data_IF_435454410993
#
_entry.id   IF_435454410993
#
_cell.length_a   1.000
_cell.length_b   1.000
_cell.length_c   1.000
_cell.angle_alpha   90.00
_cell.angle_beta   90.00
_cell.angle_gamma   90.00
#
_symmetry.space_group_name_H-M   'P 1'
#
loop_
_entity.id
_entity.type
_entity.pdbx_description
1 polymer ?
#
# COMPACT_ATOMS: atom_id res chain seq x y z
N UNK A 1 1.30 -4.61 19.94
CA UNK A 1 -0.07 -3.86 19.77
C UNK A 1 -0.89 -4.46 18.48
N UNK A 2 -0.20 -4.36 17.32
CA UNK A 2 -0.47 -4.82 15.63
C UNK A 2 -0.81 -5.94 15.65
N UNK A 3 -0.01 -6.99 16.64
CA UNK A 3 -0.13 -8.85 16.58
C UNK A 3 -1.50 -9.00 15.74
N UNK A 4 -2.58 -8.87 16.37
CA UNK A 4 -3.85 -9.30 15.51
C UNK A 4 -4.46 -8.59 14.29
N UNK A 5 -3.76 -7.54 13.90
CA UNK A 5 -4.12 -6.99 13.04
C UNK A 5 -3.23 -7.82 11.68
N UNK A 6 -1.97 -7.86 12.17
CA UNK A 6 -1.02 -9.02 11.32
C UNK A 6 -1.42 -10.06 11.09
N UNK A 7 -1.82 -11.00 12.22
CA UNK A 7 -2.47 -12.26 12.09
C UNK A 7 -3.90 -12.14 11.17
N UNK A 8 -4.37 -11.13 10.52
CA UNK A 8 -5.58 -11.05 9.66
C UNK A 8 -5.14 -10.53 8.24
N UNK A 9 -3.78 -10.60 8.18
CA UNK A 9 -3.36 -9.82 7.23
C UNK A 9 -2.94 -11.16 6.11
N UNK A 10 -3.44 -12.12 5.25
CA UNK A 10 -3.56 -13.02 5.17
C UNK A 10 -3.71 -13.14 3.21
N UNK A 11 -3.95 -12.14 2.93
CA UNK A 11 -4.55 -11.96 1.58
C UNK A 11 -3.28 -11.58 0.90
N UNK A 12 -3.23 -12.19 -0.64
CA UNK A 12 -1.89 -11.59 -1.40
C UNK A 12 -1.96 -10.45 -1.99
N UNK A 13 -1.65 -9.26 -1.79
CA UNK A 13 -1.85 -8.67 -2.84
C UNK A 13 -0.35 -8.00 -3.05
N UNK A 14 -0.53 -7.98 -4.76
CA UNK A 14 0.53 -7.53 -5.66
C UNK A 14 1.00 -5.86 -5.65
N UNK A 15 2.04 -5.77 -5.17
CA UNK A 15 2.54 -4.28 -5.58
C UNK A 15 3.30 -4.45 -6.87
N UNK A 16 3.36 -3.37 -7.83
CA UNK A 16 4.17 -2.91 -8.70
C UNK A 16 4.75 -1.70 -8.54
N UNK A 17 6.17 -2.21 -8.42
CA UNK A 17 7.08 -0.27 -8.54
C UNK A 17 7.26 -0.13 -10.00
N UNK A 18 7.26 1.43 -10.22
CA UNK A 18 7.91 1.39 -11.37
C UNK A 18 9.40 1.56 -11.26
N UNK A 19 9.78 1.18 -12.53
CA UNK A 19 11.73 1.30 -12.44
C UNK A 19 11.96 2.71 -12.63
N UNK A 20 13.44 2.83 -12.47
CA UNK A 20 14.40 4.10 -12.73
C UNK A 20 14.31 4.83 -13.62
N UNK A 21 14.15 5.91 -13.88
CA UNK A 21 14.13 6.70 -14.71
C UNK A 21 15.34 6.44 -15.97
N UNK A 22 15.48 6.66 -17.22
CA UNK A 22 16.66 5.91 -17.89
C UNK A 22 17.02 7.64 -18.52
N UNK A 23 18.62 7.37 -18.94
CA UNK A 23 19.15 8.65 -19.60
C UNK A 23 18.12 9.39 -20.88
N UNK A 24 17.50 7.99 -21.56
CA UNK A 24 16.60 8.42 -22.72
C UNK A 24 15.47 9.16 -21.91
N UNK A 25 14.98 9.67 -20.88
CA UNK A 25 13.81 10.08 -20.18
C UNK A 25 12.70 8.59 -19.67
N UNK A 26 13.35 7.85 -20.32
CA UNK A 26 12.27 6.82 -20.37
C UNK A 26 12.41 6.13 -19.30
N UNK A 27 11.30 5.16 -18.29
CA UNK A 27 11.15 4.68 -17.45
C UNK A 27 11.67 3.16 -17.86
N UNK A 28 12.24 2.69 -16.65
CA UNK A 28 13.35 1.50 -17.00
C UNK A 28 12.55 0.08 -16.44
N UNK A 29 12.80 -0.69 -16.45
CA UNK A 29 12.16 -2.23 -16.07
C UNK A 29 11.54 -1.95 -14.68
N UNK A 30 10.26 -2.23 -14.75
CA UNK A 30 10.06 -2.05 -12.82
C UNK A 30 9.89 -3.52 -12.57
N UNK A 31 9.58 -3.73 -10.90
CA UNK A 31 9.28 -4.91 -10.53
C UNK A 31 8.20 -5.05 -9.94
N UNK A 32 8.16 -6.54 -9.82
CA UNK A 32 6.69 -6.63 -8.64
C UNK A 32 7.11 -7.53 -7.96
N UNK A 33 5.93 -7.43 -6.79
CA UNK A 33 6.28 -8.31 -5.40
C UNK A 33 4.93 -8.36 -4.80
N UNK A 34 4.80 -9.16 -4.14
CA UNK A 34 3.56 -9.91 -3.11
C UNK A 34 3.82 -9.85 -1.57
N UNK A 35 2.84 -8.68 -1.17
CA UNK A 35 2.86 -8.52 0.47
C UNK A 35 1.80 -8.82 0.89
N UNK A 36 1.43 -9.46 1.63
CA UNK A 36 0.52 -10.01 2.85
C UNK A 36 -0.48 -8.81 3.16
N UNK A 37 -1.30 -8.98 3.61
CA UNK A 37 -2.63 -8.08 3.94
C UNK A 37 -4.37 -8.13 3.85
N UNK A 38 -4.58 -7.25 4.15
CA UNK A 38 -6.30 -7.25 4.40
C UNK A 38 -6.54 -5.72 4.04
N UNK A 39 -7.58 -6.33 2.91
CA UNK A 39 -8.43 -5.47 2.23
C UNK A 39 -9.82 -5.07 2.66
N UNK A 40 -10.11 -3.67 2.84
CA UNK A 40 -11.02 -3.69 3.59
C UNK A 40 -12.11 -2.54 2.44
N UNK A 41 -13.43 -3.07 2.83
CA UNK A 41 -14.15 -2.39 1.86
C UNK A 41 -15.08 -1.86 2.37
N UNK A 42 -14.77 -0.38 2.50
CA UNK A 42 -15.69 0.87 3.40
C UNK A 42 -15.58 2.12 3.18
N UNK A 43 -16.14 2.85 2.83
CA UNK A 43 -15.87 4.26 2.24
C UNK A 43 -15.38 5.19 4.04
N UNK A 44 -14.38 6.17 3.48
CA UNK A 44 -13.81 6.74 4.62
C UNK A 44 -13.60 8.38 3.69
N UNK A 45 -13.45 9.45 4.66
CA UNK A 45 -13.19 10.88 3.85
C UNK A 45 -11.57 11.04 4.74
N UNK A 46 -10.68 11.12 4.07
CA UNK A 46 -9.80 11.32 4.16
C UNK A 46 -9.04 12.43 3.26
N UNK A 47 -7.41 12.89 3.74
CA UNK A 47 -6.93 13.65 3.09
C UNK A 47 -5.74 12.98 2.01
N UNK A 48 -5.33 13.62 0.74
CA UNK A 48 -4.68 12.69 -0.08
C UNK A 48 -3.13 13.45 0.30
N UNK A 49 -2.24 12.69 -0.42
CA UNK A 49 -0.83 13.05 -0.01
C UNK A 49 -0.87 14.79 -1.19
N UNK A 50 -1.53 15.51 -1.45
CA UNK A 50 -1.54 16.84 -1.75
C UNK A 50 -2.89 17.88 -1.17
N UNK A 51 -3.28 16.87 0.23
CA UNK A 51 -3.83 17.88 1.18
C UNK A 51 -5.15 18.13 0.66
N UNK A 52 -5.83 17.32 -0.53
CA UNK A 52 -7.01 17.30 -1.05
C UNK A 52 -7.75 16.41 0.09
N UNK A 53 -9.05 16.61 0.41
CA UNK A 53 -10.22 15.44 0.44
C UNK A 53 -10.59 15.17 -0.04
N UNK A 54 -10.66 13.67 -0.35
CA UNK A 54 -11.63 12.85 -0.69
C UNK A 54 -12.20 11.42 -0.13
N UNK A 55 -13.27 10.72 -1.00
CA UNK A 55 -13.50 9.70 -0.88
C UNK A 55 -13.10 8.83 -0.82
N UNK A 56 -12.29 7.99 0.03
CA UNK A 56 -11.82 6.51 -0.38
C UNK A 56 -13.15 5.30 -0.16
N UNK A 57 -12.74 4.69 -1.04
CA UNK A 57 -13.91 3.83 -1.02
C UNK A 57 -13.08 2.07 -0.44
N UNK A 58 -11.48 2.32 -0.73
CA UNK A 58 -11.20 0.78 -0.38
C UNK A 58 -10.11 0.63 0.38
N UNK A 59 -9.18 0.12 1.49
CA UNK A 59 -7.75 0.73 1.88
C UNK A 59 -7.27 -0.81 2.36
N UNK A 60 -5.83 -1.05 2.27
CA UNK A 60 -6.03 -2.01 3.16
C UNK A 60 -4.86 -2.00 4.04
N UNK A 61 -4.52 -2.91 4.97
CA UNK A 61 -3.46 -2.67 6.07
C UNK A 61 -2.68 -4.01 5.68
N UNK A 62 -1.74 -4.26 4.81
CA UNK A 62 -0.35 -4.51 4.47
C UNK A 62 1.31 -5.01 5.77
N UNK A 63 1.29 -6.44 6.13
CA UNK A 63 2.57 -6.41 6.38
C UNK A 63 4.20 -5.47 5.06
N UNK A 64 4.52 -4.65 5.71
CA UNK A 64 5.58 -4.00 5.25
C UNK A 64 6.82 -4.78 4.92
N UNK A 65 6.41 -5.92 3.66
CA UNK A 65 7.95 -6.81 4.11
C UNK A 65 7.93 -7.13 2.42
N UNK A 66 8.06 -6.67 1.32
CA UNK A 66 9.27 -5.43 2.08
C UNK A 66 7.94 -4.16 1.48
N UNK A 67 8.65 -2.99 1.97
CA UNK A 67 7.85 -1.64 2.34
C UNK A 67 7.82 -1.16 1.21
N UNK A 68 6.38 -0.67 1.34
CA UNK A 68 5.24 -0.30 0.05
C UNK A 68 5.92 1.34 -0.06
N UNK A 69 6.47 2.06 -1.01
CA UNK A 69 6.65 3.68 -1.56
C UNK A 69 5.41 4.01 -1.65
N UNK A 70 5.41 5.46 -1.92
CA UNK A 70 4.06 5.91 -2.36
C UNK A 70 3.58 5.91 -3.93
N UNK A 71 4.95 5.80 -4.72
CA UNK A 71 4.47 5.84 -6.12
C UNK A 71 4.74 4.54 -6.82
N UNK A 72 4.43 3.22 -5.62
CA UNK A 72 3.93 1.86 -6.21
C UNK A 72 2.14 1.88 -6.66
N UNK A 73 2.11 0.85 -7.46
CA UNK A 73 0.49 0.47 -7.79
C UNK A 73 0.16 -0.67 -7.18
N UNK A 74 -0.70 -1.18 -6.90
CA UNK A 74 -1.48 -2.31 -5.81
C UNK A 74 -2.41 -2.27 -7.34
N UNK A 75 -2.12 -3.75 -6.97
CA UNK A 75 -3.12 -4.44 -7.75
C UNK A 75 -3.61 -5.48 -6.95
N UNK A 76 -5.56 -5.07 -7.12
CA UNK A 76 -6.20 -5.68 -6.21
C UNK A 76 -6.30 -7.29 -6.73
N UNK A 77 -6.71 -8.03 -5.33
CA UNK A 77 -6.88 -9.27 -5.31
C UNK A 77 -8.45 -10.05 -5.82
N UNK A 78 -8.97 -8.98 -5.74
CA UNK A 78 -10.53 -9.23 -6.30
C UNK A 78 -10.69 -9.07 -6.91
N UNK A 79 -10.61 -7.95 -7.56
CA UNK A 79 -11.03 -7.67 -9.20
C UNK A 79 -9.36 -7.68 -10.33
N UNK A 80 -8.66 -7.95 -9.69
CA UNK A 80 -7.15 -7.75 -10.47
C UNK A 80 -6.97 -6.12 -11.02
N UNK A 81 -7.64 -5.46 -10.46
CA UNK A 81 -7.74 -3.97 -11.07
C UNK A 81 -6.19 -3.53 -10.44
N UNK A 82 -5.83 -2.49 -11.16
CA UNK A 82 -4.21 -1.83 -10.55
C UNK A 82 -4.71 -0.31 -10.22
N UNK A 83 -4.77 -0.15 -8.85
CA UNK A 83 -4.86 1.06 -8.37
C UNK A 83 -3.44 2.21 -7.91
N UNK A 84 -3.56 3.28 -8.26
CA UNK A 84 -2.81 4.30 -7.75
C UNK A 84 -3.14 4.61 -5.96
N UNK A 85 -1.43 5.13 -5.02
CA UNK A 85 -2.24 4.99 -4.11
C UNK A 85 -2.38 6.45 -3.63
N UNK A 86 -3.41 6.66 -2.96
CA UNK A 86 -3.53 7.95 -2.91
C UNK A 86 -3.20 8.50 -1.89
N UNK A 87 -3.00 7.49 -0.32
CA UNK A 87 -2.06 8.18 1.22
C UNK A 87 -1.55 6.83 1.40
N UNK A 88 -0.63 7.13 1.82
CA UNK A 88 0.37 5.76 2.52
C UNK A 88 0.51 6.27 4.33
N UNK A 89 -0.26 5.06 5.67
CA UNK A 89 0.08 5.54 6.62
C UNK A 89 0.66 4.56 7.37
N UNK A 90 1.17 4.76 8.14
CA UNK A 90 1.96 3.22 9.00
C UNK A 90 1.98 3.30 10.40
N UNK A 91 1.60 2.37 11.37
CA UNK A 91 1.61 1.96 12.85
C UNK A 91 3.13 1.23 12.66
N UNK A 92 3.39 2.08 13.72
CA UNK A 92 5.05 1.51 14.11
C UNK A 92 4.70 0.94 15.81
N UNK A 93 5.55 -0.28 15.73
CA UNK A 93 5.64 -0.97 17.38
C UNK A 93 6.44 -0.04 18.22
N UNK A 94 5.65 0.04 19.15
CA UNK A 94 6.31 0.97 20.46
C UNK A 94 7.31 0.52 21.15
N UNK A 95 7.86 -0.28 20.89
CA UNK A 95 8.90 -0.87 21.46
C UNK A 95 10.38 -0.77 21.19
N UNK A 96 10.32 -1.32 19.48
CA UNK A 96 11.31 -1.31 18.78
C UNK A 96 11.02 -0.15 17.67
N UNK A 97 10.46 0.63 17.67
CA UNK A 97 10.39 1.84 16.45
C UNK A 97 10.12 1.11 15.00
N UNK A 98 9.81 0.18 15.13
CA UNK A 98 9.91 -0.52 13.35
C UNK A 98 8.41 -0.38 13.01
N UNK A 99 8.50 -0.11 11.68
CA UNK A 99 6.79 -0.36 11.15
C UNK A 99 6.63 -1.80 11.38
N UNK A 100 5.03 -1.73 11.36
CA UNK A 100 4.50 -2.94 11.76
C UNK A 100 3.35 -3.49 10.67
N UNK A 101 2.67 -1.71 10.15
CA UNK A 101 1.64 -2.15 9.44
C UNK A 101 1.40 -1.01 8.64
N UNK A 102 1.56 -1.53 6.85
CA UNK A 102 1.38 -0.28 6.31
C UNK A 102 -0.26 -0.34 6.30
N UNK A 103 -0.51 1.41 5.99
CA UNK A 103 -1.97 1.85 5.38
C UNK A 103 -2.15 1.67 4.46
N UNK A 104 -2.75 1.26 3.18
CA UNK A 104 -2.76 1.77 1.70
C UNK A 104 -4.22 2.37 1.34
N UNK A 105 -4.43 3.48 1.24
CA UNK A 105 -5.68 4.14 0.69
C UNK A 105 -5.90 4.30 -0.99
N UNK A 106 -6.61 3.73 -1.35
CA UNK A 106 -6.92 3.78 -2.71
C UNK A 106 -7.72 4.42 -3.58
#
# INVERSE_FOLDING_TARGET
>A
MYESLRAWCKQDITVERPGALLPSGESGPGSTFTVKGLVVDDTKLITDKNGQLYQCRQYAYIIPDPKVEPEDKIRMPTNNKVCEIRKLGGYYDGNDGKLSVQVIYL
#
